data_IF_139498081133
#
_entry.id   IF_139498081133
#
_cell.length_a   1.000
_cell.length_b   1.000
_cell.length_c   1.000
_cell.angle_alpha   90.00
_cell.angle_beta   90.00
_cell.angle_gamma   90.00
#
_symmetry.space_group_name_H-M   'P 1'
#
loop_
_entity.id
_entity.type
_entity.pdbx_description
1 polymer ?
#
# COMPACT_ATOMS: atom_id res chain seq x y z
N UNK A 1 -21.73 -23.74 4.14
CA UNK A 1 -20.92 -22.80 4.57
C UNK A 1 -19.21 -22.15 4.13
N UNK A 2 -18.39 -22.62 4.50
CA UNK A 2 -17.19 -22.16 4.23
C UNK A 2 -16.87 -22.21 2.80
N UNK A 3 -17.19 -23.27 2.06
CA UNK A 3 -16.84 -23.14 0.62
C UNK A 3 -17.85 -22.09 0.12
N UNK A 4 -19.02 -21.66 0.16
CA UNK A 4 -19.95 -20.45 -0.15
C UNK A 4 -18.85 -19.60 -0.13
N UNK A 5 -18.53 -19.17 1.33
CA UNK A 5 -17.73 -17.84 1.73
C UNK A 5 -16.79 -17.51 1.21
N UNK A 6 -15.62 -19.09 0.72
CA UNK A 6 -14.19 -18.74 -0.27
C UNK A 6 -14.97 -18.43 -1.89
N UNK A 7 -16.26 -18.90 -2.50
CA UNK A 7 -16.59 -18.79 -3.57
C UNK A 7 -17.11 -17.08 -3.60
N UNK A 8 -17.85 -16.22 -3.08
CA UNK A 8 -18.15 -15.32 -2.52
C UNK A 8 -16.80 -14.01 -2.52
N UNK A 9 -15.51 -14.38 -2.18
CA UNK A 9 -14.33 -13.91 -1.57
C UNK A 9 -13.82 -13.78 -3.12
N UNK A 10 -13.56 -14.89 -3.35
CA UNK A 10 -13.63 -14.91 -5.06
C UNK A 10 -13.78 -14.22 -6.01
N UNK A 11 -15.15 -13.68 -6.07
CA UNK A 11 -16.30 -13.08 -6.81
C UNK A 11 -15.66 -11.76 -6.53
N UNK A 12 -15.54 -11.20 -5.50
CA UNK A 12 -14.89 -10.15 -5.19
C UNK A 12 -13.26 -9.26 -5.27
N UNK A 13 -12.80 -10.26 -5.24
CA UNK A 13 -11.66 -10.16 -5.88
C UNK A 13 -11.46 -10.20 -7.18
N UNK A 14 -12.36 -10.84 -7.73
CA UNK A 14 -12.41 -11.24 -9.32
C UNK A 14 -12.90 -9.63 -10.30
N UNK A 15 -14.17 -9.26 -9.17
CA UNK A 15 -15.06 -8.19 -9.57
C UNK A 15 -13.57 -6.82 -9.42
N UNK A 16 -12.96 -6.90 -8.55
CA UNK A 16 -11.96 -5.52 -8.04
C UNK A 16 -10.75 -5.60 -8.81
N UNK A 17 -10.81 -6.63 -9.69
CA UNK A 17 -9.37 -6.95 -10.77
C UNK A 17 -9.37 -5.85 -11.91
N UNK A 18 -8.52 -5.49 -11.73
CA UNK A 18 -7.74 -4.60 -13.05
C UNK A 18 -6.64 -5.09 -13.86
N UNK A 19 -6.90 -6.66 -14.26
CA UNK A 19 -5.97 -6.70 -15.16
C UNK A 19 -4.46 -6.74 -14.76
N UNK A 20 -4.23 -6.48 -13.89
CA UNK A 20 -3.04 -6.58 -12.46
C UNK A 20 -2.96 -5.99 -11.57
N UNK A 21 -3.81 -5.10 -11.15
CA UNK A 21 -3.89 -4.56 -10.04
C UNK A 21 -5.48 -4.36 -8.99
N UNK A 22 -5.69 -4.98 -8.04
CA UNK A 22 -6.62 -4.91 -7.58
C UNK A 22 -7.27 -3.59 -6.88
N UNK A 23 -8.55 -2.99 -6.47
CA UNK A 23 -8.82 -1.86 -6.48
C UNK A 23 -9.40 -2.32 -4.72
N UNK A 24 -9.84 -1.67 -3.45
CA UNK A 24 -10.26 -2.12 -2.32
C UNK A 24 -12.10 -2.14 -2.82
N UNK A 25 -12.53 -1.62 -3.19
CA UNK A 25 -13.57 -1.20 -3.93
C UNK A 25 -13.74 -0.06 -4.85
N UNK A 26 -14.47 -0.73 -6.20
CA UNK A 26 -15.02 0.29 -7.54
C UNK A 26 -15.37 1.26 -7.51
N UNK A 27 -15.90 2.17 -6.31
CA UNK A 27 -16.40 3.40 -5.89
C UNK A 27 -15.61 3.74 -5.46
N UNK A 28 -15.40 3.41 -3.77
CA UNK A 28 -14.79 4.87 -3.12
C UNK A 28 -13.08 4.52 -2.83
N UNK A 29 -12.86 3.58 -3.41
CA UNK A 29 -11.56 2.97 -3.13
C UNK A 29 -10.71 2.75 -5.11
N UNK A 30 -10.78 3.53 -6.01
CA UNK A 30 -10.88 3.07 -7.07
C UNK A 30 -9.62 3.03 -7.93
N UNK A 31 -8.58 2.88 -7.07
CA UNK A 31 -6.77 2.95 -7.17
C UNK A 31 -6.35 1.74 -6.60
N UNK A 32 -4.86 1.47 -6.73
CA UNK A 32 -3.81 0.33 -6.07
C UNK A 32 -3.75 0.74 -4.54
N UNK A 33 -4.13 0.30 -3.54
CA UNK A 33 -3.91 0.67 -2.22
C UNK A 33 -2.80 -0.65 -1.77
N UNK A 34 -1.62 0.03 -0.82
CA UNK A 34 -0.64 -1.07 -0.45
C UNK A 34 -0.46 -2.27 0.44
N UNK A 35 -1.15 -2.03 1.53
CA UNK A 35 -1.78 -3.41 2.55
C UNK A 35 -2.67 -3.65 1.83
N UNK A 36 -3.84 -2.94 1.20
CA UNK A 36 -5.46 -4.18 0.34
C UNK A 36 -4.10 -5.02 -0.60
N UNK A 37 -3.45 -4.50 -1.35
CA UNK A 37 -2.49 -5.77 -2.58
C UNK A 37 -2.03 -6.33 -1.69
N UNK A 38 -1.03 -6.10 -0.92
CA UNK A 38 -0.74 -7.58 -0.08
C UNK A 38 -1.71 -8.32 0.37
N UNK A 39 -2.68 -8.17 1.28
CA UNK A 39 -3.63 -8.89 1.77
C UNK A 39 -4.87 -9.68 0.55
N UNK A 40 -5.22 -8.65 -0.59
CA UNK A 40 -5.78 -9.11 -2.10
C UNK A 40 -4.52 -10.49 -2.50
N UNK A 41 -3.35 -10.10 -2.57
CA UNK A 41 -2.75 -11.20 -3.09
C UNK A 41 -2.65 -12.34 -2.45
N UNK A 42 -2.46 -12.59 -0.79
CA UNK A 42 -2.31 -13.44 -0.06
C UNK A 42 -3.70 -14.13 -0.70
N UNK A 43 -5.58 -13.67 -0.74
CA UNK A 43 -6.43 -14.04 -1.00
C UNK A 43 -6.04 -14.79 -2.47
N UNK A 44 -5.45 -14.18 -3.29
CA UNK A 44 -5.81 -14.60 -4.77
C UNK A 44 -4.78 -16.03 -5.17
N UNK A 45 -3.94 -15.70 -4.04
CA UNK A 45 -2.99 -16.87 -4.64
C UNK A 45 -3.26 -18.63 -4.08
N UNK A 46 -4.58 -18.09 -2.94
CA UNK A 46 -5.34 -19.57 -3.24
C UNK A 46 -5.85 -20.23 -3.96
N UNK A 47 -5.98 -19.60 -5.25
CA UNK A 47 -6.57 -20.04 -6.50
C UNK A 47 -6.03 -20.11 -7.95
N UNK A 48 -4.71 -18.57 -7.66
CA UNK A 48 -4.46 -17.88 -8.88
C UNK A 48 -3.11 -17.27 -8.59
N UNK A 49 -1.99 -18.27 -8.26
CA UNK A 49 -0.37 -17.75 -8.23
C UNK A 49 0.05 -16.64 -8.51
N UNK A 50 0.53 -16.87 -10.23
CA UNK A 50 0.64 -15.71 -11.19
C UNK A 50 0.07 -14.65 -10.81
N UNK A 51 -1.70 -14.43 -10.92
CA UNK A 51 -2.09 -13.04 -10.30
C UNK A 51 -1.59 -12.36 -9.12
N UNK A 52 -1.78 -13.42 -8.36
CA UNK A 52 -0.90 -13.06 -6.84
C UNK A 52 0.55 -11.99 -6.73
N UNK A 53 1.37 -13.01 -7.43
CA UNK A 53 2.54 -11.94 -7.58
C UNK A 53 3.01 -11.66 -8.55
N UNK A 54 1.92 -10.68 -9.72
CA UNK A 54 1.73 -9.54 -10.09
C UNK A 54 1.04 -8.90 -9.76
N UNK A 55 0.55 -8.73 -8.53
CA UNK A 55 -0.37 -7.98 -7.75
C UNK A 55 0.92 -7.17 -6.71
N UNK A 56 1.81 -7.69 -6.21
CA UNK A 56 2.76 -7.57 -5.61
C UNK A 56 4.03 -7.34 -6.44
N UNK A 57 4.01 -7.47 -7.70
CA UNK A 57 5.03 -6.74 -8.51
C UNK A 57 5.04 -5.16 -8.75
N UNK A 58 3.80 -5.37 -9.59
CA UNK A 58 3.23 -4.05 -10.14
C UNK A 58 3.08 -2.97 -8.48
N UNK A 59 2.87 -3.27 -7.61
CA UNK A 59 2.94 -2.69 -6.42
C UNK A 59 4.28 -2.12 -6.13
N UNK A 60 5.20 -2.93 -5.95
CA UNK A 60 6.77 -2.81 -5.26
C UNK A 60 7.46 -2.19 -7.13
N UNK A 61 6.73 -2.05 -7.88
CA UNK A 61 7.67 -1.45 -8.69
C UNK A 61 7.23 0.57 -8.85
N UNK A 62 6.04 0.32 -8.08
CA UNK A 62 6.16 2.19 -7.46
C UNK A 62 6.96 2.35 -6.29
N UNK A 63 8.09 1.91 -6.45
CA UNK A 63 8.80 2.29 -4.85
C UNK A 63 9.68 3.39 -5.54
N UNK A 64 9.71 4.22 -4.57
CA UNK A 64 10.44 5.42 -4.67
C UNK A 64 11.82 5.01 -4.82
N UNK A 65 12.51 5.94 -4.94
CA UNK A 65 14.09 5.94 -5.06
C UNK A 65 14.67 5.33 -3.46
N UNK A 66 14.16 6.32 -2.74
CA UNK A 66 14.59 6.02 -1.09
C UNK A 66 13.82 5.05 -0.35
N UNK A 67 13.43 4.26 -1.54
CA UNK A 67 13.15 3.18 -0.42
C UNK A 67 11.18 2.87 -0.08
N UNK A 68 10.52 4.04 -0.12
CA UNK A 68 8.87 4.31 0.40
C UNK A 68 8.45 3.34 -0.91
N UNK A 69 7.74 2.53 -0.15
CA UNK A 69 6.32 1.71 -1.17
C UNK A 69 4.99 3.10 -0.63
N UNK A 70 4.65 3.89 -1.85
CA UNK A 70 3.32 4.91 -1.54
C UNK A 70 2.21 3.77 -0.81
N UNK A 71 1.51 4.68 -0.30
CA UNK A 71 0.42 3.81 0.25
C UNK A 71 -0.79 3.78 -1.17
N UNK A 72 -0.89 4.97 -1.96
CA UNK A 72 -1.71 4.57 -3.32
C UNK A 72 -1.11 4.65 -4.39
N UNK A 73 -1.40 4.14 -5.82
CA UNK A 73 -0.69 3.93 -6.66
C UNK A 73 -1.69 4.45 -7.67
N UNK A 74 -1.72 5.46 -8.24
CA UNK A 74 -3.03 6.24 -9.30
C UNK A 74 -2.45 5.50 -11.02
N UNK A 75 -3.10 4.03 -11.20
CA UNK A 75 -2.92 3.75 -12.44
C UNK A 75 -3.73 4.49 -13.34
N UNK A 76 -4.85 5.24 -13.21
CA UNK A 76 -5.48 6.14 -13.92
C UNK A 76 -6.39 7.49 -13.26
N UNK A 77 -6.39 8.25 -13.73
CA UNK A 77 -7.16 9.20 -13.30
C UNK A 77 -8.86 9.06 -13.22
N UNK A 78 -9.31 9.55 -12.16
CA UNK A 78 -10.39 9.73 -11.46
C UNK A 78 -11.04 10.48 -11.26
N UNK A 79 -11.70 11.45 -12.06
CA UNK A 79 -11.70 13.05 -11.02
C UNK A 79 -12.59 12.61 -9.93
N UNK A 80 -13.65 11.47 -9.28
CA UNK A 80 -14.19 11.42 -8.25
C UNK A 80 -13.88 10.98 -7.19
N UNK A 81 -12.44 10.57 -7.78
CA UNK A 81 -11.99 10.50 -6.11
C UNK A 81 -10.79 11.54 -5.49
N UNK A 82 -10.72 12.14 -4.63
CA UNK A 82 -9.75 12.85 -3.62
C UNK A 82 -9.35 12.57 -2.19
N UNK A 83 -8.27 12.42 -2.26
CA UNK A 83 -7.39 13.37 -3.10
C UNK A 83 -6.37 12.76 -4.00
N UNK A 84 -6.88 13.23 -5.34
CA UNK A 84 -6.72 12.39 -7.04
C UNK A 84 -4.91 12.71 -7.15
N UNK A 85 -4.32 12.31 -8.20
CA UNK A 85 -2.71 12.34 -8.29
C UNK A 85 -2.37 13.89 -8.07
N UNK A 86 -2.69 14.76 -9.07
CA UNK A 86 -2.84 16.23 -8.78
C UNK A 86 -2.34 17.20 -7.34
N UNK A 87 -3.11 16.76 -6.64
CA UNK A 87 -3.05 17.02 -4.87
C UNK A 87 -1.83 16.49 -4.55
N UNK A 88 -1.20 15.29 -5.04
CA UNK A 88 0.02 15.02 -4.30
C UNK A 88 1.55 16.33 -4.97
N UNK A 89 1.18 16.40 -5.96
CA UNK A 89 2.30 17.88 -6.79
C UNK A 89 3.65 16.48 -7.11
N UNK A 90 3.94 15.65 -7.32
CA UNK A 90 5.05 14.60 -7.03
C UNK A 90 5.97 14.32 -8.12
N UNK A 91 6.50 15.02 -8.35
CA UNK A 91 8.05 14.58 -9.40
C UNK A 91 8.17 13.27 -9.36
N UNK A 92 7.83 12.76 -9.76
CA UNK A 92 8.54 11.03 -9.82
C UNK A 92 7.55 10.53 -11.38
N UNK A 93 8.13 9.53 -11.64
CA UNK A 93 7.83 8.92 -12.82
C UNK A 93 6.44 7.94 -12.94
N UNK A 94 5.86 7.69 -11.56
CA UNK A 94 4.78 7.24 -11.23
C UNK A 94 3.98 7.83 -10.22
N UNK A 95 2.46 8.19 -10.41
CA UNK A 95 1.58 8.89 -10.26
C UNK A 95 0.90 8.11 -8.85
N UNK A 96 1.48 8.63 -7.52
CA UNK A 96 1.56 8.31 -6.04
C UNK A 96 1.14 9.04 -5.05
N UNK A 97 0.94 8.38 -4.23
CA UNK A 97 0.97 9.52 -2.85
C UNK A 97 2.01 9.44 -2.00
N UNK A 98 2.21 10.45 -1.61
CA UNK A 98 3.68 10.54 -0.46
C UNK A 98 3.37 10.46 0.71
N UNK A 99 2.90 9.11 1.16
CA UNK A 99 2.62 8.36 2.39
C UNK A 99 3.09 7.07 2.03
N UNK A 100 3.37 6.04 3.25
CA UNK A 100 3.64 4.78 2.93
C UNK A 100 1.90 4.49 3.68
N UNK A 101 1.80 2.87 4.04
CA UNK A 101 0.80 2.27 5.06
C UNK A 101 1.39 0.84 5.78
N UNK A 102 0.69 0.24 6.98
CA UNK A 102 1.29 -1.02 7.56
C UNK A 102 2.59 -1.65 6.23
N UNK A 103 3.45 -1.48 7.03
CA UNK A 103 4.27 -2.19 6.14
C UNK A 103 4.22 -4.27 6.01
N UNK A 104 2.87 -4.44 5.68
CA UNK A 104 2.84 -5.91 5.64
C UNK A 104 3.30 -6.22 4.62
N UNK A 105 3.53 -5.80 3.51
CA UNK A 105 4.19 -6.73 2.43
C UNK A 105 5.39 -8.03 2.88
N UNK A 106 6.41 -7.85 3.82
CA UNK A 106 7.22 -9.18 3.68
C UNK A 106 6.77 -10.27 4.29
N UNK A 107 5.91 -9.85 5.42
CA UNK A 107 4.93 -10.98 6.44
C UNK A 107 4.20 -11.81 5.01
N UNK A 108 3.40 -11.16 4.18
CA UNK A 108 2.70 -11.60 3.65
C UNK A 108 3.05 -12.33 2.26
N UNK A 109 4.25 -11.72 1.86
CA UNK A 109 5.80 -12.36 1.07
C UNK A 109 6.04 -13.83 2.01
N UNK A 110 6.47 -13.75 2.87
CA UNK A 110 6.76 -15.31 3.69
C UNK A 110 6.34 -15.78 3.99
N UNK A 111 4.49 -15.61 4.03
CA UNK A 111 3.48 -16.27 4.08
C UNK A 111 3.53 -17.88 2.46
N UNK A 112 2.87 -16.25 1.57
CA UNK A 112 2.86 -17.01 0.40
C UNK A 112 4.65 -18.34 0.30
N UNK A 113 5.76 -17.67 0.21
CA UNK A 113 7.06 -18.63 -0.28
C UNK A 113 7.07 -20.05 0.93
N UNK A 114 6.98 -19.58 2.02
CA UNK A 114 6.44 -21.16 2.93
C UNK A 114 5.61 -21.73 2.27
N UNK A 115 4.56 -21.12 2.22
CA UNK A 115 3.50 -22.22 1.70
C UNK A 115 3.04 -22.58 0.28
N UNK A 116 3.89 -22.18 0.12
CA UNK A 116 4.37 -22.21 -1.61
C UNK A 116 5.23 -23.17 -2.45
N UNK A 117 6.21 -23.28 -3.61
CA UNK A 117 6.60 -23.94 -4.29
C UNK A 117 8.30 -22.93 -4.50
N UNK A 118 8.96 -23.72 -5.69
CA UNK A 118 9.99 -22.96 -5.97
C UNK A 118 9.87 -21.80 -7.01
N UNK A 119 8.59 -22.06 -7.65
CA UNK A 119 8.29 -20.58 -8.00
C UNK A 119 7.94 -19.34 -7.46
N UNK A 120 7.08 -19.80 -6.45
CA UNK A 120 7.12 -18.52 -5.12
C UNK A 120 8.17 -18.29 -4.46
N UNK A 121 9.49 -19.46 -4.08
CA UNK A 121 10.58 -19.20 -3.72
C UNK A 121 11.33 -17.96 -4.77
N UNK A 122 11.39 -18.46 -5.81
CA UNK A 122 12.15 -17.53 -6.51
C UNK A 122 11.46 -15.52 -6.83
N UNK A 123 10.25 -15.83 -6.42
CA UNK A 123 9.74 -14.55 -6.58
C UNK A 123 9.98 -13.76 -5.63
N UNK A 124 9.75 -14.22 -3.98
CA UNK A 124 10.04 -13.56 -3.29
C UNK A 124 11.49 -13.24 -3.00
N UNK A 125 12.31 -14.27 -3.75
CA UNK A 125 13.85 -14.04 -3.87
C UNK A 125 13.74 -12.40 -4.74
N UNK A 126 13.37 -12.61 -5.66
CA UNK A 126 13.41 -11.07 -6.46
C UNK A 126 12.54 -10.05 -6.10
N UNK A 127 12.10 -9.71 -5.02
CA UNK A 127 11.63 -8.98 -3.97
C UNK A 127 12.37 -8.59 -2.86
N UNK A 128 13.45 -9.14 -2.57
CA UNK A 128 13.96 -9.08 -1.60
C UNK A 128 14.55 -7.74 -1.11
N UNK A 129 15.30 -7.79 -1.70
CA UNK A 129 16.25 -5.87 -1.89
C UNK A 129 15.07 -4.51 -1.73
N UNK A 130 14.11 -4.79 -2.53
CA UNK A 130 12.82 -3.77 -2.24
C UNK A 130 12.10 -3.91 -0.97
N UNK A 131 11.99 -4.92 -0.72
CA UNK A 131 11.20 -5.07 0.77
C UNK A 131 12.76 -4.77 2.11
N UNK A 132 13.92 -5.10 1.72
CA UNK A 132 14.62 -4.53 2.56
C UNK A 132 14.71 -2.98 2.69
N UNK A 133 14.81 -2.16 1.44
CA UNK A 133 15.34 -0.63 1.03
C UNK A 133 13.64 -0.36 2.09
N UNK A 134 12.56 -0.59 2.14
CA UNK A 134 10.84 -0.55 2.30
C UNK A 134 11.15 -0.08 3.41
N UNK A 135 11.89 -1.75 4.57
CA UNK A 135 11.98 -1.30 5.99
C UNK A 135 13.25 -0.09 6.57
N UNK A 136 14.67 -0.25 5.89
CA UNK A 136 15.22 0.97 6.12
C UNK A 136 14.72 2.06 5.97
N UNK A 137 13.67 2.23 4.58
CA UNK A 137 13.25 3.89 5.11
C UNK A 137 12.32 3.92 5.81
N UNK A 138 11.60 2.91 7.35
CA UNK A 138 10.79 3.30 8.34
C UNK A 138 12.18 3.70 8.57
N UNK A 139 13.05 2.91 9.25
CA UNK A 139 13.78 3.56 10.03
C UNK A 139 14.58 5.10 9.97
N UNK A 140 14.86 5.38 8.86
CA UNK A 140 15.68 6.58 8.22
C UNK A 140 14.44 7.76 7.83
N UNK A 141 13.26 7.56 7.72
CA UNK A 141 12.59 8.44 7.55
C UNK A 141 11.44 8.87 9.08
N UNK A 142 11.12 7.46 9.64
CA UNK A 142 9.97 7.26 10.91
C UNK A 142 10.96 7.44 11.91
N UNK A 143 12.04 6.88 12.15
CA UNK A 143 13.02 7.49 13.36
C UNK A 143 14.46 7.81 13.08
N UNK A 144 14.38 9.56 12.42
CA UNK A 144 15.39 9.86 12.41
C UNK A 144 16.14 10.63 14.10
N UNK A 145 16.02 10.03 14.81
CA UNK A 145 16.26 10.73 15.57
C UNK A 145 17.00 8.95 16.59
N UNK A 146 16.97 7.95 16.00
CA UNK A 146 17.07 6.83 16.17
C UNK A 146 16.73 6.16 17.74
N UNK A 147 15.63 6.43 18.10
CA UNK A 147 14.62 6.25 18.95
C UNK A 147 14.27 4.40 19.04
N UNK A 148 14.42 3.55 18.26
CA UNK A 148 14.04 2.08 18.17
C UNK A 148 12.74 2.13 18.18
N UNK A 149 11.84 3.08 17.70
CA UNK A 149 10.63 3.00 17.18
C UNK A 149 9.70 4.09 15.81
N UNK A 150 9.10 3.84 15.29
CA UNK A 150 8.62 4.46 14.12
C UNK A 150 7.48 5.63 14.50
N UNK A 151 7.95 6.54 13.92
CA UNK A 151 6.57 7.88 14.31
C UNK A 151 5.70 7.66 12.89
N UNK A 152 4.34 7.86 13.26
CA UNK A 152 3.78 7.85 12.49
C UNK A 152 3.10 9.65 11.90
N UNK A 153 3.50 9.85 10.85
CA UNK A 153 3.48 11.53 10.55
C UNK A 153 1.73 11.95 10.36
N UNK A 154 1.40 10.82 9.32
CA UNK A 154 0.06 10.63 9.11
C UNK A 154 -1.09 9.53 9.34
N UNK A 155 -2.00 9.49 9.90
CA UNK A 155 -3.06 8.80 10.30
C UNK A 155 -2.94 7.41 9.42
N UNK A 156 -3.49 7.90 7.69
CA UNK A 156 -2.99 6.93 6.56
C UNK A 156 -2.07 6.19 6.63
N UNK A 157 -1.30 5.92 7.60
CA UNK A 157 0.16 5.48 7.58
C UNK A 157 -0.14 4.24 8.74
N UNK A 158 -0.96 4.52 9.66
CA UNK A 158 -1.22 4.06 10.68
C UNK A 158 -2.48 2.60 10.05
N UNK A 159 -3.24 2.71 8.82
CA UNK A 159 -4.31 2.28 8.92
C UNK A 159 -5.27 2.00 9.30
N UNK A 160 -5.43 3.20 9.87
CA UNK A 160 -6.35 3.35 11.36
C UNK A 160 -7.01 5.14 10.90
N UNK A 161 -7.56 5.03 10.09
CA UNK A 161 -7.54 6.92 9.20
C UNK A 161 -9.03 7.56 10.45
N UNK A 162 -9.68 6.41 10.75
CA UNK A 162 -10.74 7.17 11.56
C UNK A 162 -11.19 6.69 13.07
N UNK A 163 -9.90 6.32 13.57
CA UNK A 163 -9.84 6.03 14.76
C UNK A 163 -9.65 7.14 15.77
N UNK A 164 -10.58 7.53 16.85
CA UNK A 164 -10.71 8.26 17.70
C UNK A 164 -9.88 8.68 18.72
N UNK A 165 -8.23 7.82 18.49
CA UNK A 165 -6.80 8.28 18.80
C UNK A 165 -6.61 10.30 18.10
N UNK A 166 -6.83 10.07 16.94
CA UNK A 166 -6.35 11.22 16.58
C UNK A 166 -7.36 12.02 16.65
N UNK A 167 -8.15 12.25 17.43
CA UNK A 167 -9.45 13.20 17.47
C UNK A 167 -8.64 14.42 18.32
N UNK A 168 -8.06 14.12 19.17
CA UNK A 168 -7.78 15.49 19.88
C UNK A 168 -6.65 15.72 19.60
N UNK A 169 -5.74 15.01 18.64
CA UNK A 169 -4.36 15.79 17.89
C UNK A 169 -4.95 16.36 16.56
N UNK A 170 -6.12 16.66 15.82
CA UNK A 170 -6.77 16.69 14.82
C UNK A 170 -7.86 17.74 14.99
N UNK A 171 -8.27 18.08 16.10
CA UNK A 171 -9.08 19.39 16.79
C UNK A 171 -9.49 20.03 15.74
N UNK A 172 -8.10 20.69 15.88
CA UNK A 172 -8.14 22.23 15.19
C UNK A 172 -7.83 22.17 13.76
N UNK A 173 -7.19 21.11 12.87
CA UNK A 173 -6.66 20.75 11.88
C UNK A 173 -8.39 20.88 11.27
N UNK A 174 -8.36 21.42 10.13
CA UNK A 174 -9.27 21.84 9.16
C UNK A 174 -9.13 20.43 8.17
N UNK A 175 -10.06 19.85 7.48
CA UNK A 175 -10.07 17.84 6.34
C UNK A 175 -9.09 18.26 5.64
N UNK A 176 -9.44 19.90 4.98
CA UNK A 176 -8.37 19.56 3.87
C UNK A 176 -7.37 20.23 4.67
N UNK A 177 -6.68 21.23 5.25
CA UNK A 177 -5.49 21.59 5.47
C UNK A 177 -4.27 19.82 6.02
N UNK A 178 -5.24 19.09 6.62
CA UNK A 178 -5.00 17.65 7.41
C UNK A 178 -3.96 16.86 6.03
N UNK A 179 -4.67 17.03 4.86
CA UNK A 179 -3.72 16.40 3.62
C UNK A 179 -2.88 17.56 3.28
N UNK A 180 -2.41 18.97 3.42
CA UNK A 180 -1.68 20.02 2.95
C UNK A 180 -0.63 19.99 3.96
N UNK A 181 -1.02 19.81 5.52
CA UNK A 181 -0.05 19.78 6.28
C UNK A 181 1.52 19.05 6.37
N UNK A 182 1.10 18.00 5.56
CA UNK A 182 2.46 16.98 5.37
C UNK A 182 2.81 16.98 4.34
N UNK A 183 2.05 17.72 2.78
CA UNK A 183 2.77 17.72 1.80
C UNK A 183 4.65 18.47 1.61
N UNK A 184 4.74 19.73 2.25
CA UNK A 184 6.04 20.22 1.70
C UNK A 184 7.33 20.12 2.47
N UNK A 185 6.67 19.34 3.74
CA UNK A 185 7.52 18.50 4.00
C UNK A 185 7.91 16.89 4.08
N UNK A 186 6.96 16.36 3.39
CA UNK A 186 7.77 14.68 2.78
C UNK A 186 7.95 14.58 1.45
N UNK A 187 7.51 15.47 0.61
CA UNK A 187 7.43 15.44 -1.19
C UNK A 187 8.77 15.74 -1.24
N UNK A 188 9.54 16.73 -0.96
CA UNK A 188 10.54 17.29 -1.25
C UNK A 188 11.67 16.31 -0.88
N UNK A 189 12.06 14.97 -1.89
CA UNK A 189 13.50 14.45 -2.28
C UNK A 189 14.10 14.92 -3.77
#
# INVERSE_FOLDING_TARGET
>A
MIKERSQKAIEILTKNDRGGYTVPTSKLYPHQWNWDSAFSALGISTYNKIRAWQELIILIRAQWKNGMIPHIIFHENNPNYFPGPNHWQIKSNANTSCHSQPPVLASIIWDMVNNGNNYDLQKGKSLFNSLMAYHEWFFSARDPNNKGFISIIHPWESGRDNCPDWDLGLHNVNAVSYTHLTLPTICSV
#
